data_IF_448469883245
#
_entry.id   IF_448469883245
#
_cell.length_a   1.000
_cell.length_b   1.000
_cell.length_c   1.000
_cell.angle_alpha   90.00
_cell.angle_beta   90.00
_cell.angle_gamma   90.00
#
_symmetry.space_group_name_H-M   'P 1'
#
loop_
_entity.id
_entity.type
_entity.pdbx_description
1 polymer ?
#
# COMPACT_ATOMS: atom_id res chain seq x y z
N UNK A 1 29.37 -8.90 10.12
CA UNK A 1 28.83 -7.31 9.64
C UNK A 1 26.91 -7.23 9.30
N UNK A 2 26.49 -6.95 10.09
CA UNK A 2 24.59 -7.14 9.79
C UNK A 2 24.52 -6.43 8.17
N UNK A 3 23.82 -6.92 7.85
CA UNK A 3 23.55 -6.47 5.97
C UNK A 3 22.65 -5.06 6.36
N UNK A 4 23.43 -4.06 5.74
CA UNK A 4 22.86 -2.81 6.03
C UNK A 4 21.02 -2.92 5.62
N UNK A 5 20.20 -2.33 6.38
CA UNK A 5 18.89 -2.15 6.35
C UNK A 5 17.92 -2.39 5.17
N UNK A 6 19.17 -1.49 4.19
CA UNK A 6 18.44 -0.72 3.24
C UNK A 6 18.54 -1.93 1.85
N UNK A 7 19.21 -3.46 2.29
CA UNK A 7 19.53 -4.26 1.27
C UNK A 7 18.49 -5.53 1.72
N UNK A 8 16.85 -5.11 2.16
CA UNK A 8 15.97 -5.70 1.92
C UNK A 8 15.41 -6.43 0.77
N UNK A 9 15.28 -7.75 0.21
CA UNK A 9 15.17 -8.05 -1.17
C UNK A 9 13.44 -8.75 -0.66
N UNK A 10 12.89 -8.64 -1.74
CA UNK A 10 11.87 -8.86 -2.11
C UNK A 10 11.70 -10.49 -1.61
N UNK A 11 10.27 -11.26 -1.70
CA UNK A 11 10.36 -13.03 -1.36
C UNK A 11 11.18 -14.20 -2.23
N UNK A 12 11.23 -13.60 -3.42
CA UNK A 12 12.27 -14.28 -4.42
C UNK A 12 13.67 -13.77 -4.69
N UNK A 13 14.33 -12.80 -3.61
CA UNK A 13 15.49 -11.97 -3.73
C UNK A 13 15.71 -11.26 -4.60
N UNK A 14 14.29 -10.83 -5.94
CA UNK A 14 14.21 -9.82 -7.02
C UNK A 14 13.08 -9.14 -7.00
N UNK A 15 12.96 -7.39 -6.41
CA UNK A 15 12.13 -6.19 -7.08
C UNK A 15 12.42 -5.95 -8.13
N UNK A 16 11.14 -6.25 -9.05
CA UNK A 16 11.24 -5.21 -10.21
C UNK A 16 10.71 -4.10 -9.77
N UNK A 17 11.68 -3.29 -10.48
CA UNK A 17 11.20 -1.43 -10.00
C UNK A 17 10.61 -0.92 -11.50
N UNK A 18 9.86 -0.74 -11.77
CA UNK A 18 9.26 0.43 -13.10
C UNK A 18 8.64 1.87 -13.12
N UNK A 19 9.36 2.79 -14.11
CA UNK A 19 8.96 4.16 -14.07
C UNK A 19 7.89 4.20 -15.14
N UNK A 20 6.60 4.68 -15.15
CA UNK A 20 5.84 5.23 -16.25
C UNK A 20 4.88 5.44 -15.81
N UNK A 21 4.09 6.99 -16.76
CA UNK A 21 2.46 7.22 -16.87
C UNK A 21 1.66 6.03 -15.86
N UNK A 22 1.45 5.12 -15.82
CA UNK A 22 0.69 3.84 -15.64
C UNK A 22 1.16 2.79 -14.89
N UNK A 23 0.49 2.04 -13.81
CA UNK A 23 1.12 0.38 -13.54
C UNK A 23 1.50 0.37 -14.84
N UNK A 24 2.40 -0.82 -15.03
CA UNK A 24 2.63 -1.44 -16.55
C UNK A 24 1.62 -3.09 -16.58
N UNK A 25 1.54 -3.24 -17.76
CA UNK A 25 1.01 -4.27 -18.09
C UNK A 25 1.85 -5.43 -17.06
N UNK A 26 3.06 -5.61 -16.93
CA UNK A 26 3.84 -6.69 -16.19
C UNK A 26 3.25 -6.92 -14.85
N UNK A 27 2.66 -6.49 -13.99
CA UNK A 27 2.30 -6.14 -13.15
C UNK A 27 0.58 -7.06 -13.12
N UNK A 28 0.08 -6.49 -14.18
CA UNK A 28 -1.32 -7.17 -14.31
C UNK A 28 -1.16 -8.48 -14.72
N UNK A 29 0.02 -8.94 -15.18
CA UNK A 29 0.30 -10.27 -15.60
C UNK A 29 0.45 -11.16 -14.34
N UNK A 30 1.68 -10.54 -13.41
CA UNK A 30 2.16 -10.72 -11.95
C UNK A 30 1.07 -11.64 -10.85
N UNK A 31 -0.42 -10.22 -11.07
CA UNK A 31 -1.41 -9.99 -10.64
C UNK A 31 -2.04 -11.59 -11.24
N UNK A 32 -2.00 -12.01 -12.21
CA UNK A 32 -2.62 -13.56 -12.24
C UNK A 32 -2.41 -14.29 -11.80
N UNK A 33 -1.08 -14.52 -10.83
CA UNK A 33 -0.49 -15.61 -10.20
C UNK A 33 -1.22 -15.76 -9.14
N UNK A 34 -2.08 -14.75 -8.60
CA UNK A 34 -2.61 -14.63 -7.10
C UNK A 34 -3.82 -15.06 -7.62
N UNK A 35 -3.99 -16.39 -6.74
CA UNK A 35 -4.62 -17.98 -6.97
C UNK A 35 -6.05 -17.13 -6.31
N UNK A 36 -6.17 -16.45 -5.49
CA UNK A 36 -7.44 -15.74 -4.29
C UNK A 36 -8.23 -14.88 -5.04
N UNK A 37 -7.47 -14.67 -6.31
CA UNK A 37 -8.28 -13.38 -7.09
C UNK A 37 -9.01 -12.01 -6.07
N UNK A 38 -7.88 -11.71 -5.11
CA UNK A 38 -8.18 -11.03 -4.60
C UNK A 38 -6.76 -9.71 -4.06
N UNK A 39 -7.19 -8.60 -4.49
CA UNK A 39 -6.30 -7.33 -4.22
C UNK A 39 -6.87 -6.20 -3.09
N UNK A 40 -5.92 -6.11 -2.37
CA UNK A 40 -5.86 -5.12 -0.81
C UNK A 40 -5.00 -4.25 -1.10
N UNK A 41 -5.34 -3.01 -1.09
CA UNK A 41 -4.37 -1.73 -0.83
C UNK A 41 -4.57 -1.08 0.39
N UNK A 42 -3.17 -1.13 0.83
CA UNK A 42 -3.21 -0.55 1.99
C UNK A 42 -2.47 0.56 2.14
N UNK A 43 -3.78 1.84 2.64
CA UNK A 43 -3.87 3.22 2.57
C UNK A 43 -2.66 3.67 4.03
N UNK A 44 -2.34 4.78 3.98
CA UNK A 44 -2.16 4.83 5.58
C UNK A 44 -1.08 5.88 5.41
N UNK A 45 -0.57 6.79 6.53
CA UNK A 45 0.85 7.41 6.60
C UNK A 45 2.59 7.09 6.32
N UNK A 46 3.29 7.52 6.30
CA UNK A 46 4.59 6.70 6.62
C UNK A 46 4.87 6.56 8.01
N UNK A 47 4.27 7.70 9.40
CA UNK A 47 4.60 7.67 10.40
C UNK A 47 3.17 7.11 11.32
N UNK A 48 3.11 5.69 12.13
CA UNK A 48 1.76 5.22 12.43
C UNK A 48 2.19 4.72 13.66
N UNK A 49 3.24 4.76 14.35
CA UNK A 49 3.85 3.84 15.11
C UNK A 49 3.97 2.22 14.82
N UNK A 50 4.39 1.52 16.06
CA UNK A 50 4.48 0.15 16.18
C UNK A 50 3.64 -0.91 16.48
N UNK A 51 1.84 -0.49 16.78
CA UNK A 51 1.20 -1.26 16.96
C UNK A 51 0.74 -1.59 15.42
N UNK A 52 1.10 -1.37 14.45
CA UNK A 52 1.04 -1.39 12.49
C UNK A 52 0.71 -2.64 12.17
N UNK A 53 2.74 -3.21 12.25
CA UNK A 53 2.49 -4.36 12.51
C UNK A 53 1.91 -5.41 12.76
N UNK A 54 1.72 -5.74 14.08
CA UNK A 54 1.26 -6.35 15.33
C UNK A 54 -0.59 -6.87 14.72
N UNK A 55 -1.20 -5.28 14.32
CA UNK A 55 -2.66 -5.36 13.95
C UNK A 55 -2.35 -6.15 12.70
N UNK A 56 -2.00 -5.89 11.63
CA UNK A 56 -2.07 -6.53 9.91
C UNK A 56 -1.50 -7.91 10.26
N UNK A 57 -0.72 -8.02 11.26
CA UNK A 57 -0.04 -9.77 10.77
C UNK A 57 -1.53 -10.83 11.51
N UNK A 58 -2.00 -10.14 12.20
CA UNK A 58 -3.53 -10.62 13.34
C UNK A 58 -4.67 -11.01 11.92
N UNK A 59 -4.94 -9.65 11.41
CA UNK A 59 -5.77 -9.12 10.72
C UNK A 59 -5.68 -9.79 8.72
N UNK A 60 -4.64 -10.19 8.64
CA UNK A 60 -4.41 -10.51 7.64
C UNK A 60 -3.71 -12.00 7.14
N UNK A 61 -3.60 -12.81 8.35
CA UNK A 61 -3.04 -14.31 8.61
C UNK A 61 -3.43 -14.70 7.69
N UNK A 62 -5.03 -14.84 7.01
CA UNK A 62 -5.88 -16.19 6.09
C UNK A 62 -5.92 -15.62 4.82
N UNK A 63 -5.05 -14.34 4.45
CA UNK A 63 -5.09 -13.80 3.42
C UNK A 63 -3.98 -14.03 2.74
N UNK A 64 -4.40 -15.63 1.57
CA UNK A 64 -2.82 -16.06 1.33
C UNK A 64 -3.24 -15.77 0.20
N UNK A 65 -2.33 -15.94 -1.00
CA UNK A 65 -2.41 -16.08 -2.48
C UNK A 65 -3.51 -15.53 -3.01
N UNK A 66 -2.93 -13.81 -2.03
CA UNK A 66 -3.73 -12.54 -2.78
C UNK A 66 -2.87 -11.66 -3.40
N UNK A 67 -3.37 -10.52 -4.16
CA UNK A 67 -2.00 -9.22 -3.66
C UNK A 67 -2.28 -8.27 -2.47
N UNK A 68 -1.23 -7.70 -2.19
CA UNK A 68 -1.47 -6.48 -1.07
C UNK A 68 -0.46 -5.36 -1.36
N UNK A 69 -0.78 -4.20 -1.75
CA UNK A 69 -0.79 -3.29 -2.52
C UNK A 69 -0.29 -1.96 -1.63
N UNK A 70 0.97 -1.50 -1.13
CA UNK A 70 1.32 -0.37 -0.16
C UNK A 70 1.72 0.81 -1.13
N UNK A 71 2.32 1.75 -0.95
CA UNK A 71 2.59 2.85 -1.26
C UNK A 71 3.98 2.77 -2.23
N UNK A 72 4.55 1.55 -1.67
CA UNK A 72 6.22 1.13 -2.83
C UNK A 72 7.79 1.71 -1.94
N UNK A 73 6.92 2.45 -1.36
CA UNK A 73 8.11 3.05 -0.44
C UNK A 73 8.63 2.51 0.73
N UNK A 74 9.70 3.51 1.11
CA UNK A 74 10.28 2.94 2.13
C UNK A 74 10.74 4.44 3.45
N UNK A 75 10.48 4.84 4.75
CA UNK A 75 10.82 6.23 5.06
C UNK A 75 12.02 5.57 6.58
N UNK A 76 12.70 5.96 6.47
CA UNK A 76 13.61 5.59 7.84
C UNK A 76 13.79 7.07 8.86
N UNK A 77 13.81 6.30 9.94
CA UNK A 77 13.89 7.20 11.13
C UNK A 77 15.22 8.10 11.09
N UNK A 78 14.83 9.39 12.30
CA UNK A 78 16.87 9.83 12.30
C UNK A 78 17.83 8.82 12.74
N UNK A 79 17.27 7.84 13.45
CA UNK A 79 18.70 6.74 13.27
C UNK A 79 19.05 6.08 12.21
N UNK A 80 18.64 6.23 11.19
CA UNK A 80 18.69 5.66 9.94
C UNK A 80 17.78 4.01 9.71
N UNK A 81 17.30 3.71 10.69
CA UNK A 81 16.01 2.60 11.33
C UNK A 81 15.04 2.52 10.60
N UNK A 82 14.55 1.62 9.77
CA UNK A 82 13.01 1.83 9.16
C UNK A 82 11.85 1.81 9.76
N UNK A 83 11.21 3.12 9.44
CA UNK A 83 10.18 3.57 9.99
C UNK A 83 8.91 2.62 9.82
N UNK A 84 8.18 2.26 10.98
CA UNK A 84 7.19 1.45 10.90
C UNK A 84 6.21 2.43 10.36
N UNK A 85 4.99 1.75 9.34
CA UNK A 85 4.51 2.50 8.32
C UNK A 85 3.63 1.25 7.31
N UNK A 86 2.51 1.90 7.11
CA UNK A 86 1.41 1.60 6.44
C UNK A 86 2.11 0.41 5.06
N UNK A 87 3.59 1.21 4.58
CA UNK A 87 3.74 1.40 3.23
C UNK A 87 4.75 -0.24 3.99
N UNK A 88 5.36 -0.31 4.14
CA UNK A 88 6.08 -1.46 4.78
C UNK A 88 4.99 -3.10 5.17
N UNK A 89 3.97 -2.42 5.48
CA UNK A 89 3.14 -4.22 5.55
C UNK A 89 2.93 -4.79 4.13
N UNK A 90 2.58 -4.21 2.61
CA UNK A 90 2.50 -5.47 2.35
C UNK A 90 4.03 -6.19 1.59
N UNK A 91 4.87 -5.69 1.96
CA UNK A 91 6.35 -6.38 2.08
C UNK A 91 6.27 -7.89 2.83
N UNK A 92 6.13 -6.92 4.44
CA UNK A 92 6.36 -7.78 5.09
C UNK A 92 5.48 -8.72 5.55
N UNK A 93 3.98 -8.63 5.60
CA UNK A 93 3.29 -9.44 5.24
C UNK A 93 3.11 -10.81 3.90
N UNK A 94 3.37 -9.89 2.86
CA UNK A 94 3.12 -10.64 1.73
C UNK A 94 4.50 -11.59 1.57
N UNK A 95 5.31 -11.14 1.92
CA UNK A 95 6.61 -12.49 2.06
C UNK A 95 6.01 -13.95 3.24
N UNK A 96 5.19 -13.29 4.34
CA UNK A 96 4.45 -14.28 5.20
C UNK A 96 3.95 -15.52 5.51
N UNK A 97 2.73 -14.77 4.20
CA UNK A 97 1.53 -15.40 3.73
C UNK A 97 1.76 -15.81 2.43
N UNK A 98 2.56 -15.77 1.53
CA UNK A 98 2.56 -16.06 0.26
C UNK A 98 1.55 -15.37 -0.77
N UNK A 99 1.99 -13.81 -0.25
CA UNK A 99 0.80 -12.73 -1.39
C UNK A 99 1.95 -12.22 -2.33
N UNK A 100 1.41 -11.65 -3.14
CA UNK A 100 1.99 -10.83 -4.00
C UNK A 100 2.31 -9.31 -3.68
N UNK A 101 3.06 -8.49 -3.65
CA UNK A 101 3.02 -7.53 -2.67
C UNK A 101 3.95 -6.54 -3.75
N UNK A 102 2.70 -5.49 -3.74
CA UNK A 102 2.99 -4.36 -5.26
C UNK A 102 2.75 -2.98 -4.41
N UNK A 103 3.17 -2.45 -4.87
CA UNK A 103 3.59 -0.80 -4.71
C UNK A 103 3.38 0.35 -5.63
N UNK A 104 2.81 1.49 -5.89
CA UNK A 104 2.89 2.21 -6.38
C UNK A 104 3.31 3.77 -5.76
N UNK A 105 3.84 4.81 -5.86
CA UNK A 105 4.56 6.31 -5.34
C UNK A 105 4.32 7.51 -6.71
N UNK A 106 4.13 8.32 -6.74
CA UNK A 106 4.44 8.91 -7.84
C UNK A 106 5.90 9.95 -7.16
N UNK A 107 6.19 10.20 -8.86
CA UNK A 107 7.30 11.17 -8.35
C UNK A 107 7.19 12.79 -8.18
N UNK A 108 7.68 12.58 -7.11
CA UNK A 108 7.48 13.87 -6.24
C UNK A 108 8.58 14.84 -6.29
N UNK A 109 9.54 14.27 -7.04
CA UNK A 109 11.03 14.97 -7.02
C UNK A 109 11.81 13.99 -8.23
N UNK A 110 12.82 14.29 -8.48
CA UNK A 110 14.39 14.29 -9.23
C UNK A 110 14.79 12.72 -8.17
N UNK A 111 14.79 11.68 -8.72
CA UNK A 111 15.52 10.49 -8.15
C UNK A 111 17.04 10.50 -8.62
N UNK A 112 17.39 10.45 -7.16
CA UNK A 112 19.46 9.98 -7.48
C UNK A 112 19.38 8.79 -6.06
N UNK A 113 21.19 8.93 -6.25
CA UNK A 113 21.49 7.74 -5.50
C UNK A 113 21.99 9.15 -4.06
N UNK A 114 21.97 8.58 -3.18
CA UNK A 114 22.80 9.38 -1.97
C UNK A 114 24.46 8.35 -1.89
N UNK A 115 25.11 9.11 -1.03
CA UNK A 115 26.44 8.95 -0.87
C UNK A 115 26.77 7.20 -0.47
N UNK A 116 25.68 6.74 0.51
CA UNK A 116 25.69 5.55 1.07
C UNK A 116 25.03 4.15 0.28
N UNK A 117 24.59 4.40 -1.10
CA UNK A 117 24.34 3.96 -2.16
C UNK A 117 22.49 3.95 -2.24
N UNK A 118 22.06 4.72 -1.67
CA UNK A 118 20.58 4.34 -1.63
C UNK A 118 19.36 5.15 -2.89
N UNK A 119 18.85 4.37 -3.45
CA UNK A 119 18.27 5.06 -4.40
C UNK A 119 16.60 5.72 -4.02
N UNK A 120 17.15 7.58 -3.77
CA UNK A 120 16.06 8.02 -2.92
C UNK A 120 15.24 8.50 -4.02
N UNK A 121 13.93 8.75 -3.59
CA UNK A 121 12.48 8.57 -4.60
C UNK A 121 11.26 9.36 -4.15
N UNK A 122 11.98 10.59 -3.10
CA UNK A 122 11.22 11.71 -2.77
C UNK A 122 11.96 12.84 -2.66
N UNK A 123 11.00 14.19 -2.33
CA UNK A 123 11.62 15.48 -1.79
C UNK A 123 12.44 15.36 -0.48
N UNK A 124 12.29 14.50 0.54
CA UNK A 124 13.22 14.10 1.77
C UNK A 124 14.48 12.93 1.36
N UNK A 125 15.44 13.39 2.17
CA UNK A 125 16.76 12.58 2.43
C UNK A 125 16.32 11.31 2.94
N UNK A 126 15.32 10.68 3.11
CA UNK A 126 14.92 9.35 4.01
C UNK A 126 13.43 8.40 3.37
N UNK A 127 13.29 9.30 1.99
CA UNK A 127 12.04 8.02 1.59
C UNK A 127 13.08 7.47 0.34
N UNK A 128 13.09 6.16 0.18
CA UNK A 128 13.55 5.41 -0.82
C UNK A 128 12.38 4.13 -0.92
N UNK A 129 13.01 3.67 -2.41
CA UNK A 129 11.95 2.28 -2.93
C UNK A 129 11.81 1.07 -1.64
N UNK A 130 10.88 0.69 -1.40
CA UNK A 130 10.47 -0.29 -0.80
C UNK A 130 11.04 -1.77 -1.18
N UNK A 131 12.50 -2.22 -1.40
CA UNK A 131 12.82 -3.67 -2.08
C UNK A 131 12.82 -4.56 -1.46
N UNK A 132 11.58 -4.26 -0.32
CA UNK A 132 11.18 -5.79 -0.01
C UNK A 132 9.78 -5.89 -0.66
N UNK A 133 9.48 -5.19 -1.32
CA UNK A 133 7.93 -5.37 -2.68
C UNK A 133 8.50 -5.90 -3.73
N UNK A 134 7.78 -6.93 -4.41
CA UNK A 134 8.17 -8.13 -5.88
C UNK A 134 7.88 -7.14 -6.87
N UNK A 135 6.73 -5.81 -6.81
CA UNK A 135 6.76 -5.08 -7.76
C UNK A 135 6.68 -3.35 -7.31
N UNK A 136 6.99 -2.82 -7.88
CA UNK A 136 6.92 -1.37 -7.34
C UNK A 136 6.84 -0.34 -8.60
N UNK A 137 6.22 0.64 -8.91
CA UNK A 137 6.03 1.93 -9.96
C UNK A 137 6.20 2.67 -9.42
N UNK A 138 7.17 3.65 -10.09
CA UNK A 138 6.95 5.27 -10.03
C UNK A 138 6.23 5.83 -10.89
N UNK A 139 5.36 6.38 -10.83
CA UNK A 139 4.36 7.17 -11.64
C UNK A 139 5.12 8.19 -12.03
N UNK A 140 5.35 8.30 -13.21
CA UNK A 140 5.49 9.71 -13.64
C UNK A 140 5.20 9.81 -15.01
N UNK A 141 4.35 10.81 -15.51
CA UNK A 141 3.96 11.61 -16.56
C UNK A 141 4.87 11.74 -18.02
N UNK A 142 6.10 12.12 -17.45
CA UNK A 142 7.10 12.75 -18.26
C UNK A 142 8.74 12.95 -17.45
N UNK A 143 9.83 12.85 -17.57
CA UNK A 143 10.70 13.34 -17.49
C UNK A 143 11.47 14.37 -16.60
N UNK A 144 10.16 15.47 -17.03
CA UNK A 144 10.78 17.23 -17.05
C UNK A 144 10.54 16.91 -15.00
N UNK A 145 10.88 18.64 -14.82
CA UNK A 145 11.46 18.60 -13.21
C UNK A 145 9.61 19.35 -13.34
N UNK A 146 9.24 20.28 -13.87
CA UNK A 146 7.33 20.82 -14.28
C UNK A 146 6.45 19.32 -14.25
N UNK A 147 7.13 18.40 -14.27
CA UNK A 147 6.14 17.00 -14.30
C UNK A 147 5.81 16.12 -13.14
N UNK A 148 6.68 16.89 -11.92
CA UNK A 148 6.58 16.12 -10.68
C UNK A 148 5.30 16.29 -10.45
N UNK A 149 4.93 15.02 -9.63
CA UNK A 149 3.31 15.21 -9.22
C UNK A 149 3.28 15.34 -7.33
N UNK A 150 2.51 15.63 -7.13
CA UNK A 150 1.86 15.45 -5.83
C UNK A 150 2.23 14.29 -5.06
N UNK A 151 1.84 13.88 -3.75
CA UNK A 151 1.74 12.60 -3.17
C UNK A 151 0.62 12.20 -3.25
N UNK A 152 -0.61 12.43 -4.46
CA UNK A 152 -1.42 12.05 -4.30
C UNK A 152 -1.73 11.81 -5.87
N UNK A 153 -0.68 11.99 -6.71
CA UNK A 153 -0.30 11.94 -7.87
C UNK A 153 -0.42 10.37 -8.98
N UNK A 154 -0.57 9.38 -7.86
CA UNK A 154 -0.39 8.01 -7.99
C UNK A 154 -1.99 7.67 -7.76
N UNK A 155 -2.69 8.54 -7.33
CA UNK A 155 -3.91 7.95 -6.94
C UNK A 155 -4.68 7.19 -7.98
N UNK A 156 -4.95 7.49 -8.81
CA UNK A 156 -5.46 6.88 -10.22
C UNK A 156 -5.33 6.31 -10.47
N UNK A 157 -3.99 6.04 -10.71
CA UNK A 157 -3.34 5.55 -11.44
C UNK A 157 -3.73 3.75 -11.08
N UNK A 158 -3.15 3.56 -9.64
CA UNK A 158 -3.20 2.14 -9.08
C UNK A 158 -5.05 2.07 -8.40
N UNK A 159 -5.86 3.04 -8.59
CA UNK A 159 -7.45 2.70 -8.13
C UNK A 159 -7.77 2.24 -9.60
N UNK A 160 -7.74 2.71 -10.79
CA UNK A 160 -7.73 2.29 -11.96
C UNK A 160 -7.11 0.58 -12.47
N UNK A 161 -5.85 0.37 -12.16
CA UNK A 161 -5.61 -0.30 -12.27
C UNK A 161 -6.54 -1.82 -11.54
N UNK A 162 -6.41 -1.31 -9.72
CA UNK A 162 -7.75 -2.48 -9.03
C UNK A 162 -8.98 -2.83 -9.62
N UNK A 163 -9.70 -1.17 -10.80
CA UNK A 163 -10.43 -1.24 -11.06
C UNK A 163 -10.65 -2.31 -12.53
N UNK A 164 -9.62 -2.22 -13.06
CA UNK A 164 -9.20 -3.27 -14.56
C UNK A 164 -9.60 -4.65 -13.97
N UNK A 165 -8.29 -5.02 -12.69
CA UNK A 165 -8.44 -6.32 -11.95
C UNK A 165 -9.84 -6.71 -12.26
N UNK A 166 -10.58 -6.09 -10.87
CA UNK A 166 -11.88 -6.18 -10.81
C UNK A 166 -13.12 -6.36 -12.08
N UNK A 167 -12.69 -6.15 -12.71
CA UNK A 167 -13.92 -5.99 -13.93
C UNK A 167 -13.08 -6.80 -14.87
N UNK A 168 -12.08 -6.86 -15.36
CA UNK A 168 -11.62 -7.73 -16.52
C UNK A 168 -10.94 -9.04 -16.36
N UNK A 169 -10.82 -8.98 -14.62
CA UNK A 169 -10.23 -10.38 -14.76
C UNK A 169 -10.46 -10.63 -13.17
N UNK A 170 -11.75 -10.47 -12.40
CA UNK A 170 -12.90 -11.34 -11.67
C UNK A 170 -12.24 -10.73 -10.56
N UNK A 171 -11.64 -10.01 -10.00
CA UNK A 171 -10.46 -9.65 -8.76
C UNK A 171 -11.75 -9.40 -7.53
N UNK A 172 -11.88 -9.61 -6.75
CA UNK A 172 -12.16 -8.56 -5.06
C UNK A 172 -11.41 -7.76 -4.90
N UNK A 173 -12.10 -6.53 -4.81
CA UNK A 173 -10.80 -5.17 -4.75
C UNK A 173 -11.49 -4.83 -3.54
N UNK A 174 -10.52 -4.35 -2.34
CA UNK A 174 -10.22 -3.83 -1.42
C UNK A 174 -9.67 -2.71 -0.92
N UNK A 175 -9.78 -1.74 -0.18
CA UNK A 175 -8.89 -0.62 0.73
C UNK A 175 -9.29 -0.75 1.93
N UNK A 176 -7.37 -1.08 2.98
CA UNK A 176 -7.96 -1.15 4.21
C UNK A 176 -6.74 0.31 4.51
N UNK A 177 -7.79 1.41 5.24
CA UNK A 177 -7.45 2.60 5.84
C UNK A 177 -6.91 2.36 6.57
N UNK A 178 -5.70 2.65 7.11
CA UNK A 178 -5.18 3.27 8.74
C UNK A 178 -4.51 4.39 8.74
N UNK A 179 -5.03 5.06 9.68
CA UNK A 179 -4.39 6.45 10.11
C UNK A 179 -3.68 6.98 8.51
N UNK A 180 -4.25 8.44 8.14
CA UNK A 180 -3.77 9.38 7.40
C UNK A 180 -3.92 11.08 7.65
N UNK A 181 -3.35 11.83 6.23
CA UNK A 181 -3.94 13.00 5.44
C UNK A 181 -5.27 12.80 5.02
N UNK A 182 -4.91 14.32 4.72
CA UNK A 182 -5.60 14.26 2.89
C UNK A 182 -5.67 13.36 1.65
N UNK A 183 -4.52 12.66 1.74
CA UNK A 183 -4.47 11.79 0.83
C UNK A 183 -4.76 11.01 0.72
N UNK A 184 -4.87 10.16 1.69
CA UNK A 184 -5.76 8.77 2.52
C UNK A 184 -7.41 8.82 2.71
N UNK A 185 -8.21 10.01 3.06
CA UNK A 185 -8.71 10.48 2.88
C UNK A 185 -9.74 10.33 1.25
N UNK A 186 -8.77 10.74 0.41
CA UNK A 186 -8.95 11.12 -0.79
C UNK A 186 -9.28 9.61 -1.35
N UNK A 187 -7.56 8.64 -0.86
CA UNK A 187 -8.04 7.26 -1.43
C UNK A 187 -9.36 6.64 -1.09
N UNK A 188 -9.71 6.79 -0.04
CA UNK A 188 -10.99 5.80 0.75
C UNK A 188 -12.36 6.69 0.18
N UNK A 189 -12.14 7.89 -0.29
CA UNK A 189 -13.61 8.53 -0.96
C UNK A 189 -13.33 7.96 -2.10
N UNK A 190 -12.33 7.95 -2.98
CA UNK A 190 -12.10 7.52 -4.31
C UNK A 190 -12.96 6.03 -4.67
N UNK A 191 -12.20 5.22 -3.50
CA UNK A 191 -12.32 3.78 -3.25
C UNK A 191 -13.66 3.24 -3.39
N UNK A 192 -14.54 4.03 -2.40
CA UNK A 192 -15.62 3.78 -2.05
C UNK A 192 -16.92 4.11 -3.40
N UNK A 193 -16.19 4.89 -4.22
CA UNK A 193 -17.04 5.36 -5.14
C UNK A 193 -17.02 4.61 -6.33
N UNK A 194 -15.48 3.88 -6.50
CA UNK A 194 -15.69 2.46 -7.51
C UNK A 194 -16.19 1.69 -7.04
N UNK A 195 -16.65 1.52 -6.18
CA UNK A 195 -17.32 0.23 -5.11
C UNK A 195 -16.54 -0.89 -4.16
N UNK A 196 -15.49 -0.39 -4.42
CA UNK A 196 -14.24 -1.25 -3.53
C UNK A 196 -14.89 -1.30 -2.08
N UNK A 197 -14.75 -2.96 -1.29
CA UNK A 197 -15.21 -2.60 0.14
C UNK A 197 -13.81 -1.56 0.54
N UNK A 198 -14.01 -0.67 1.42
CA UNK A 198 -13.13 -0.10 2.15
C UNK A 198 -13.63 -0.23 3.96
N UNK A 199 -12.30 -1.11 4.19
CA UNK A 199 -12.40 -0.67 5.88
C UNK A 199 -11.50 0.37 6.56
N UNK A 200 -12.05 0.79 7.37
CA UNK A 200 -11.60 2.06 8.20
C UNK A 200 -10.85 1.59 9.16
N UNK A 201 -9.80 2.10 9.74
CA UNK A 201 -9.70 1.33 11.02
C UNK A 201 -9.52 2.21 12.12
N UNK A 202 -10.24 2.61 13.04
CA UNK A 202 -10.42 3.96 14.51
C UNK A 202 -10.03 3.37 14.92
N UNK A 203 -9.58 4.59 15.52
CA UNK A 203 -8.44 4.99 16.60
C UNK A 203 -6.82 4.87 16.35
N UNK A 204 -6.69 5.06 14.99
CA UNK A 204 -5.92 4.74 14.88
C UNK A 204 -4.65 5.90 14.66
N UNK A 205 -5.27 7.58 14.56
CA UNK A 205 -5.02 8.31 14.70
C UNK A 205 -5.01 9.69 13.78
N UNK A 206 -4.59 11.13 13.58
CA UNK A 206 -4.93 12.18 12.93
C UNK A 206 -6.11 12.16 11.90
N UNK A 207 -6.12 12.74 11.23
CA UNK A 207 -7.67 13.70 10.03
C UNK A 207 -8.15 12.24 10.00
N UNK A 208 -7.98 11.36 9.38
CA UNK A 208 -8.77 9.86 9.12
C UNK A 208 -9.33 9.54 10.02
N UNK A 209 -8.85 9.16 11.13
CA UNK A 209 -10.17 9.01 12.34
C UNK A 209 -11.29 10.07 12.24
N UNK A 210 -11.08 11.24 12.25
CA UNK A 210 -12.46 12.50 12.28
C UNK A 210 -13.24 12.26 10.96
N UNK A 211 -12.56 12.55 10.08
CA UNK A 211 -13.10 12.44 8.74
C UNK A 211 -13.68 10.95 8.12
N UNK A 212 -13.26 9.72 8.62
CA UNK A 212 -13.96 8.96 8.25
C UNK A 212 -14.58 8.23 9.22
N UNK A 213 -15.21 8.88 10.40
CA UNK A 213 -15.64 8.18 11.25
C UNK A 213 -16.90 7.69 10.46
N UNK A 214 -17.80 7.03 11.52
CA UNK A 214 -18.84 6.13 10.75
C UNK A 214 -20.43 7.37 10.55
N UNK A 215 -19.99 8.65 11.50
CA UNK A 215 -21.10 9.44 11.53
C UNK A 215 -20.47 10.30 10.21
N UNK A 216 -19.64 10.69 9.48
CA UNK A 216 -19.39 10.96 8.35
C UNK A 216 -19.14 10.32 6.94
N UNK A 217 -18.65 9.01 7.17
CA UNK A 217 -18.31 8.20 6.39
C UNK A 217 -19.12 6.79 6.15
N UNK A 218 -19.93 6.39 5.80
CA UNK A 218 -21.04 4.79 5.92
C UNK A 218 -21.48 4.68 4.38
N UNK A 219 -21.56 3.80 4.11
CA UNK A 219 -22.03 2.95 3.05
C UNK A 219 -22.27 1.15 3.05
N UNK A 220 -22.59 0.99 1.98
CA UNK A 220 -22.93 -0.94 2.14
C UNK A 220 -21.44 -1.14 2.15
N UNK A 221 -20.63 -0.51 1.21
CA UNK A 221 -19.29 -1.27 1.29
C UNK A 221 -18.19 -0.79 2.31
N UNK A 222 -18.39 0.39 3.51
CA UNK A 222 -17.69 0.76 4.58
C UNK A 222 -18.01 0.00 5.52
N UNK A 223 -16.87 -0.29 6.13
CA UNK A 223 -16.85 -1.22 7.54
C UNK A 223 -15.99 -0.55 8.41
N UNK A 224 -16.12 -0.02 9.42
CA UNK A 224 -15.43 0.24 10.43
C UNK A 224 -14.96 -0.44 11.38
N UNK A 225 -13.37 -0.66 11.59
CA UNK A 225 -12.87 -1.83 12.39
C UNK A 225 -11.83 -0.72 13.67
N UNK A 226 -12.15 -1.72 14.85
CA UNK A 226 -11.65 -0.79 16.14
C UNK A 226 -10.16 -1.48 15.72
N UNK A 227 -9.12 -0.76 16.25
CA UNK A 227 -7.61 -0.67 15.92
C UNK A 227 -6.97 -1.28 16.83
N UNK A 228 -7.51 -1.44 18.27
CA UNK A 228 -7.53 -2.49 19.45
C UNK A 228 -8.02 -3.99 19.26
N UNK A 229 -9.20 -4.37 18.33
CA UNK A 229 -9.23 -5.40 17.46
C UNK A 229 -9.15 -6.21 16.08
N UNK A 230 -7.89 -6.48 16.14
CA UNK A 230 -7.58 -6.76 14.77
C UNK A 230 -8.61 -7.94 14.27
N UNK A 231 -9.09 -8.73 14.91
CA UNK A 231 -10.06 -10.03 14.22
C UNK A 231 -11.30 -9.62 13.86
N UNK A 232 -12.02 -8.36 14.51
CA UNK A 232 -12.92 -7.76 13.59
C UNK A 232 -12.24 -7.29 11.92
N UNK A 233 -11.68 -6.99 11.74
CA UNK A 233 -10.96 -7.08 10.44
C UNK A 233 -10.53 -8.74 9.78
N UNK A 234 -10.21 -9.49 10.37
CA UNK A 234 -10.07 -10.74 9.81
C UNK A 234 -11.23 -11.18 9.55
N UNK A 235 -12.66 -11.34 10.65
CA UNK A 235 -13.75 -12.24 10.11
C UNK A 235 -14.77 -11.11 9.20
N UNK A 236 -14.47 -9.55 9.02
CA UNK A 236 -15.08 -9.10 7.76
C UNK A 236 -14.33 -9.57 6.38
N UNK A 237 -13.04 -9.21 6.68
CA UNK A 237 -12.19 -9.69 5.29
C UNK A 237 -12.49 -11.27 5.00
N UNK A 238 -12.74 -12.24 5.76
CA UNK A 238 -13.61 -13.48 5.67
C UNK A 238 -15.39 -13.72 5.30
N UNK A 239 -16.16 -12.68 6.07
CA UNK A 239 -17.23 -12.92 5.03
C UNK A 239 -17.65 -12.16 3.68
N UNK A 240 -16.61 -11.09 3.42
CA UNK A 240 -16.65 -10.63 2.34
C UNK A 240 -15.57 -11.57 1.17
N UNK A 241 -15.59 -12.56 1.76
CA UNK A 241 -14.70 -13.43 0.62
C UNK A 241 -13.28 -13.20 -0.09
N UNK A 242 -12.27 -12.11 1.03
CA UNK A 242 -10.95 -11.78 0.79
C UNK A 242 -10.29 -12.93 1.37
N UNK A 243 -10.98 -13.96 1.70
CA UNK A 243 -9.87 -15.69 2.47
C UNK A 243 -10.22 -16.40 1.49
N UNK A 244 -9.57 -17.57 1.25
CA UNK A 244 -10.22 -19.06 0.70
C UNK A 244 -10.46 -19.85 2.05
#
# INVERSE_FOLDING_TARGET
MSRPPFLVTARNGRSHFFVGPFLPRAMAIAAQEAYAKVIIRLAGGMNNGDAIFPFFDNALVNVSGSILMSGGTRCFDEKGAIQASVVEVAAKIGSRYNNISMGSFPRTARFGFVDDGRFMVGDGENVTVNMGTDFVCAIQPGPEDNQVLGWDGDLEAYLSFMDGLRRENGFLAGVIVWNGGRVTIQEAIKARDRGFHVYVVSGSGRAADSELAPANFSGSNIFHVPMNNPRTLADLLSEHHFTL
#
